data_IF_460456246208
#
_entry.id   IF_460456246208
#
_cell.length_a   1.000
_cell.length_b   1.000
_cell.length_c   1.000
_cell.angle_alpha   90.00
_cell.angle_beta   90.00
_cell.angle_gamma   90.00
#
_symmetry.space_group_name_H-M   'P 1'
#
loop_
_entity.id
_entity.type
_entity.pdbx_description
1 polymer ?
#
# COMPACT_ATOMS: atom_id res chain seq x y z
N UNK A 1 42.18 13.00 5.67
CA UNK A 1 41.91 11.66 5.22
C UNK A 1 40.34 11.83 5.17
N UNK A 2 39.63 12.81 4.73
CA UNK A 2 38.34 12.37 5.04
C UNK A 2 37.37 10.80 4.15
N UNK A 3 36.75 9.99 5.11
CA UNK A 3 36.04 9.28 4.22
C UNK A 3 34.97 9.20 4.58
N UNK A 4 34.08 10.59 4.58
CA UNK A 4 32.45 10.58 4.96
C UNK A 4 32.01 11.31 3.24
N UNK A 5 31.74 10.30 2.69
CA UNK A 5 30.33 10.55 1.49
C UNK A 5 30.46 9.03 0.91
N UNK A 6 29.80 8.24 1.10
CA UNK A 6 29.12 7.12 0.65
C UNK A 6 27.21 7.96 0.43
N UNK A 7 27.20 7.92 -0.59
CA UNK A 7 25.57 8.52 -1.29
C UNK A 7 24.80 6.97 -1.30
N UNK A 8 23.61 6.91 -0.46
CA UNK A 8 22.88 5.64 -0.92
C UNK A 8 21.37 6.45 -1.82
N UNK A 9 21.79 5.96 -3.20
CA UNK A 9 20.82 6.33 -3.84
C UNK A 9 19.26 4.98 -3.66
N UNK A 10 18.53 5.96 -2.90
CA UNK A 10 16.77 5.20 -3.30
C UNK A 10 16.23 5.58 -4.49
N UNK A 11 15.01 4.82 -4.72
CA UNK A 11 14.66 4.73 -5.84
C UNK A 11 14.16 5.97 -6.28
N UNK A 12 13.95 6.48 -7.38
CA UNK A 12 13.51 8.08 -7.93
C UNK A 12 12.08 7.51 -8.45
N UNK A 13 10.99 8.80 -7.87
CA UNK A 13 10.19 9.09 -7.52
C UNK A 13 10.12 9.54 -9.37
N UNK A 14 9.39 9.05 -10.01
CA UNK A 14 8.99 9.40 -11.51
C UNK A 14 7.75 10.77 -10.90
N UNK A 15 8.92 11.54 -11.45
CA UNK A 15 8.22 12.91 -12.20
C UNK A 15 6.97 13.12 -12.76
N UNK A 16 6.12 14.10 -12.14
CA UNK A 16 4.55 14.33 -13.05
C UNK A 16 4.53 14.82 -14.56
N UNK A 17 4.61 14.03 -15.37
CA UNK A 17 4.23 14.69 -16.50
C UNK A 17 3.62 15.53 -17.13
N UNK A 18 4.55 16.89 -17.47
CA UNK A 18 3.48 18.24 -17.58
C UNK A 18 2.84 17.98 -19.21
N UNK A 19 1.39 18.14 -19.26
CA UNK A 19 0.63 18.26 -19.96
C UNK A 19 1.34 19.93 -20.76
N UNK A 20 1.32 19.83 -22.27
CA UNK A 20 0.81 20.95 -22.89
C UNK A 20 -0.02 20.50 -23.75
N UNK A 21 -0.89 21.47 -24.29
CA UNK A 21 -1.98 21.90 -24.47
C UNK A 21 -2.45 21.90 -26.22
N UNK A 22 -3.53 21.80 -25.92
CA UNK A 22 -4.61 21.41 -27.29
C UNK A 22 -5.70 21.96 -27.18
N UNK A 23 -6.33 23.65 -27.81
CA UNK A 23 -7.68 23.86 -27.97
C UNK A 23 -9.07 23.53 -27.98
N UNK A 24 -9.48 24.14 -27.35
CA UNK A 24 -11.10 24.89 -27.68
C UNK A 24 -11.86 24.00 -28.95
N UNK A 25 -13.06 23.68 -27.58
CA UNK A 25 -14.48 23.61 -28.62
C UNK A 25 -15.25 24.86 -27.18
N UNK A 26 -15.77 25.62 -28.02
CA UNK A 26 -16.95 26.62 -28.20
C UNK A 26 -18.43 25.44 -27.82
N UNK A 27 -19.31 25.82 -26.56
CA UNK A 27 -20.67 24.81 -26.68
C UNK A 27 -21.60 26.16 -27.56
N UNK A 28 -22.10 25.61 -28.48
CA UNK A 28 -23.24 25.98 -29.17
C UNK A 28 -24.59 25.63 -28.49
N UNK A 29 -25.46 27.11 -28.35
CA UNK A 29 -26.45 27.46 -27.44
C UNK A 29 -27.56 27.22 -27.95
N UNK A 30 -29.05 26.57 -27.72
CA UNK A 30 -29.81 26.80 -27.76
C UNK A 30 -30.91 27.13 -29.24
N UNK A 31 -31.71 26.59 -30.06
CA UNK A 31 -33.24 27.06 -29.73
C UNK A 31 -34.23 26.04 -30.30
N UNK A 32 -35.45 25.98 -29.32
CA UNK A 32 -36.51 25.09 -29.88
C UNK A 32 -37.60 26.04 -30.66
N UNK A 33 -38.81 25.36 -31.07
CA UNK A 33 -39.85 25.54 -31.42
C UNK A 33 -40.17 26.43 -32.69
N UNK A 34 -41.07 25.74 -33.48
CA UNK A 34 -42.38 25.87 -33.73
C UNK A 34 -42.90 25.38 -34.82
N UNK A 35 -44.38 24.72 -35.13
CA UNK A 35 -45.14 23.69 -35.64
C UNK A 35 -45.66 24.26 -36.81
N UNK A 36 -46.84 24.36 -37.66
CA UNK A 36 -47.22 22.42 -38.40
C UNK A 36 -47.19 22.91 -39.84
N UNK A 37 -47.36 22.01 -41.00
CA UNK A 37 -48.77 21.45 -41.49
C UNK A 37 -49.15 20.11 -42.60
N UNK A 38 -50.04 19.68 -42.12
CA UNK A 38 -50.78 18.64 -42.96
C UNK A 38 -50.21 17.65 -43.93
N UNK A 39 -50.67 16.10 -43.61
CA UNK A 39 -51.33 15.82 -44.98
C UNK A 39 -51.23 15.10 -46.15
N UNK A 40 -51.59 13.28 -45.98
CA UNK A 40 -51.65 12.52 -46.69
C UNK A 40 -51.36 11.04 -46.13
N UNK A 41 -52.13 10.43 -45.24
CA UNK A 41 -52.94 9.01 -45.57
C UNK A 41 -52.49 8.28 -46.55
N UNK A 42 -52.64 6.60 -46.21
CA UNK A 42 -53.10 5.67 -46.75
C UNK A 42 -51.63 4.15 -45.91
N UNK A 43 -51.86 3.66 -44.63
CA UNK A 43 -51.05 2.36 -44.54
C UNK A 43 -51.87 1.46 -45.88
N UNK A 44 -51.22 0.13 -45.40
CA UNK A 44 -51.63 -0.78 -45.03
C UNK A 44 -50.19 -2.03 -44.67
N UNK A 45 -50.57 -2.41 -42.91
CA UNK A 45 -50.34 -4.16 -42.55
C UNK A 45 -49.63 -4.34 -42.87
N UNK A 46 -48.84 -5.12 -41.87
CA UNK A 46 -47.87 -5.86 -41.46
C UNK A 46 -47.29 -7.02 -42.23
N UNK A 47 -46.10 -7.23 -42.08
CA UNK A 47 -45.57 -8.81 -42.66
C UNK A 47 -44.26 -8.13 -42.39
N UNK A 48 -43.40 -8.64 -41.93
CA UNK A 48 -42.52 -9.36 -41.63
C UNK A 48 -42.03 -9.77 -40.12
N UNK A 49 -42.03 -9.10 -38.66
CA UNK A 49 -41.17 -9.92 -37.31
C UNK A 49 -40.09 -11.21 -37.69
N UNK A 50 -40.17 -11.92 -38.62
CA UNK A 50 -39.91 -13.48 -38.94
C UNK A 50 -38.03 -12.77 -39.98
N UNK A 51 -38.05 -11.78 -40.44
CA UNK A 51 -37.05 -11.91 -41.30
C UNK A 51 -35.57 -11.06 -40.94
N UNK A 52 -35.91 -10.91 -39.53
CA UNK A 52 -34.50 -10.43 -38.60
C UNK A 52 -33.41 -11.42 -37.61
N UNK A 53 -34.69 -12.82 -37.51
CA UNK A 53 -34.13 -14.11 -36.99
C UNK A 53 -33.35 -14.69 -38.01
N UNK A 54 -33.34 -14.92 -38.99
CA UNK A 54 -33.19 -15.73 -40.29
C UNK A 54 -31.78 -15.42 -40.84
N UNK A 55 -30.98 -14.65 -40.24
CA UNK A 55 -29.53 -13.76 -40.47
C UNK A 55 -28.51 -14.30 -39.32
N UNK A 56 -29.16 -14.57 -38.31
CA UNK A 56 -28.19 -14.99 -37.05
C UNK A 56 -27.59 -16.42 -37.11
N UNK A 57 -28.42 -17.21 -37.68
CA UNK A 57 -28.18 -18.80 -38.30
C UNK A 57 -27.35 -19.16 -38.89
N UNK A 58 -26.28 -18.25 -39.86
CA UNK A 58 -25.64 -18.24 -41.43
C UNK A 58 -23.90 -18.26 -40.83
N UNK A 59 -23.95 -17.44 -40.03
CA UNK A 59 -22.21 -17.16 -39.98
C UNK A 59 -21.54 -18.00 -38.94
N UNK A 60 -21.22 -19.42 -38.88
CA UNK A 60 -21.07 -19.93 -37.63
C UNK A 60 -19.67 -20.79 -38.20
N UNK A 61 -19.22 -20.74 -39.48
CA UNK A 61 -18.22 -21.58 -39.92
C UNK A 61 -17.49 -20.37 -41.46
N UNK A 62 -17.40 -19.04 -40.97
CA UNK A 62 -16.56 -18.15 -41.87
C UNK A 62 -14.67 -18.42 -41.97
N UNK A 63 -14.41 -19.98 -42.51
CA UNK A 63 -12.91 -20.54 -42.85
C UNK A 63 -12.29 -19.17 -43.57
N UNK A 64 -11.06 -18.97 -43.19
CA UNK A 64 -10.16 -17.90 -43.50
C UNK A 64 -8.97 -17.85 -43.81
N UNK A 65 -8.08 -17.96 -44.86
CA UNK A 65 -7.27 -18.33 -45.06
C UNK A 65 -6.03 -17.47 -44.73
N UNK A 66 -4.73 -17.82 -44.04
CA UNK A 66 -3.43 -17.14 -43.52
C UNK A 66 -2.71 -16.89 -45.25
N UNK A 67 -2.77 -15.76 -45.05
CA UNK A 67 -1.96 -14.98 -46.71
C UNK A 67 -0.68 -14.60 -45.77
N UNK A 68 -0.42 -14.31 -44.78
CA UNK A 68 0.82 -13.51 -44.57
C UNK A 68 0.96 -13.59 -43.12
N UNK A 69 2.49 -14.24 -42.90
CA UNK A 69 2.71 -13.93 -41.22
C UNK A 69 4.18 -13.09 -41.33
N UNK A 70 3.77 -12.09 -40.04
CA UNK A 70 4.67 -10.93 -40.74
C UNK A 70 5.64 -10.79 -38.79
N UNK A 71 6.92 -10.23 -38.58
CA UNK A 71 6.88 -9.83 -37.36
C UNK A 71 6.99 -8.94 -37.24
N UNK A 72 6.64 -8.44 -35.64
CA UNK A 72 6.46 -7.26 -35.08
C UNK A 72 7.74 -6.76 -35.02
N UNK A 73 8.05 -5.13 -34.39
CA UNK A 73 9.32 -4.79 -34.21
C UNK A 73 9.55 -5.21 -32.76
N UNK A 74 8.36 -5.44 -31.76
CA UNK A 74 8.97 -6.59 -30.82
C UNK A 74 9.42 -7.67 -31.02
N UNK A 75 10.17 -7.88 -30.46
CA UNK A 75 10.88 -9.46 -30.49
C UNK A 75 9.88 -10.64 -30.44
N UNK A 76 9.06 -11.36 -31.29
CA UNK A 76 8.27 -12.83 -30.27
C UNK A 76 7.13 -12.70 -30.71
N UNK A 77 6.92 -11.49 -31.55
CA UNK A 77 5.11 -11.70 -31.76
C UNK A 77 5.29 -11.17 -33.42
N UNK A 78 4.28 -11.51 -33.87
CA UNK A 78 3.99 -11.58 -34.90
C UNK A 78 2.25 -10.77 -35.48
N UNK A 79 1.87 -10.24 -36.74
CA UNK A 79 0.91 -10.00 -37.09
C UNK A 79 0.73 -10.98 -38.59
N UNK A 80 -0.90 -11.83 -37.76
CA UNK A 80 -1.49 -12.70 -38.79
C UNK A 80 -2.33 -11.70 -39.82
N UNK A 81 -2.43 -12.38 -41.00
CA UNK A 81 -3.35 -11.77 -42.14
C UNK A 81 -4.05 -13.09 -42.67
N UNK A 82 -5.11 -12.76 -42.50
CA UNK A 82 -6.50 -13.62 -43.24
C UNK A 82 -6.88 -12.74 -44.42
N UNK A 83 -7.16 -13.62 -45.59
CA UNK A 83 -7.21 -13.22 -46.80
C UNK A 83 -6.82 -11.63 -47.73
N UNK A 84 -6.09 -11.46 -47.07
CA UNK A 84 -5.19 -10.35 -47.50
C UNK A 84 -5.13 -9.14 -46.88
N UNK A 85 -6.19 -9.65 -45.76
CA UNK A 85 -6.38 -7.95 -44.39
C UNK A 85 -5.36 -8.94 -43.31
N UNK A 86 -5.20 -7.91 -42.26
CA UNK A 86 -5.17 -7.58 -41.00
C UNK A 86 -6.11 -8.36 -40.17
N UNK A 87 -6.06 -9.50 -40.24
CA UNK A 87 -6.84 -10.00 -38.64
C UNK A 87 -6.08 -9.75 -37.07
N UNK A 88 -5.32 -10.27 -36.70
CA UNK A 88 -5.19 -10.05 -35.06
C UNK A 88 -3.60 -10.29 -35.23
N UNK A 89 -2.62 -9.81 -33.51
CA UNK A 89 -1.62 -10.23 -33.61
C UNK A 89 -1.31 -11.54 -32.74
N UNK A 90 -0.31 -12.06 -32.65
CA UNK A 90 -0.21 -13.47 -31.96
C UNK A 90 1.33 -13.44 -31.49
N UNK A 91 1.67 -14.13 -29.96
CA UNK A 91 2.91 -14.11 -29.82
C UNK A 91 3.47 -15.59 -30.61
N UNK A 92 4.42 -15.53 -30.61
CA UNK A 92 5.87 -16.62 -30.65
C UNK A 92 5.30 -18.72 -30.05
N UNK A 93 4.83 -18.09 -29.37
CA UNK A 93 4.72 -19.22 -28.33
C UNK A 93 3.30 -20.11 -29.00
N UNK A 94 2.09 -18.77 -29.24
CA UNK A 94 1.26 -19.21 -29.92
C UNK A 94 1.11 -19.94 -31.41
N UNK A 95 2.07 -19.13 -32.00
CA UNK A 95 2.22 -19.14 -33.05
C UNK A 95 3.07 -20.86 -33.59
N UNK A 96 3.41 -21.53 -32.72
CA UNK A 96 4.31 -22.72 -32.18
C UNK A 96 3.56 -23.72 -32.30
N UNK A 97 2.93 -23.63 -31.23
CA UNK A 97 1.58 -24.55 -30.76
C UNK A 97 0.60 -24.67 -31.67
N UNK A 98 0.32 -23.82 -32.20
CA UNK A 98 -1.22 -24.16 -33.19
C UNK A 98 -0.33 -24.78 -34.19
N UNK A 99 0.77 -24.88 -34.73
CA UNK A 99 1.40 -24.69 -36.11
C UNK A 99 1.00 -23.80 -37.20
N UNK A 100 0.57 -22.42 -36.56
CA UNK A 100 0.10 -22.06 -37.80
C UNK A 100 0.94 -21.42 -38.78
N UNK A 101 0.82 -21.82 -39.97
CA UNK A 101 1.52 -21.56 -41.46
C UNK A 101 0.76 -20.46 -42.40
N UNK A 102 1.98 -20.23 -43.56
CA UNK A 102 0.76 -19.38 -44.38
C UNK A 102 -0.28 -20.65 -45.47
N UNK A 103 -1.22 -20.60 -45.68
CA UNK A 103 -2.05 -21.67 -46.73
C UNK A 103 -2.80 -22.26 -45.23
N UNK A 104 -2.74 -22.19 -44.30
CA UNK A 104 -3.63 -22.20 -43.66
C UNK A 104 -5.03 -22.03 -42.89
N UNK A 105 -5.92 -22.78 -43.09
CA UNK A 105 -7.33 -22.16 -42.82
C UNK A 105 -8.00 -22.47 -41.45
N UNK A 106 -8.06 -21.08 -40.85
CA UNK A 106 -8.76 -20.76 -40.01
C UNK A 106 -9.97 -20.22 -39.43
N UNK A 107 -10.70 -21.14 -39.14
CA UNK A 107 -12.08 -21.03 -38.73
C UNK A 107 -12.67 -19.98 -37.57
N UNK A 108 -13.27 -19.17 -37.25
CA UNK A 108 -13.46 -17.93 -37.04
C UNK A 108 -13.68 -18.26 -35.03
N UNK A 109 -13.78 -19.69 -34.85
CA UNK A 109 -13.74 -20.51 -33.48
C UNK A 109 -12.00 -20.21 -32.90
N UNK A 110 -11.36 -20.49 -34.38
CA UNK A 110 -9.73 -20.87 -33.21
C UNK A 110 -9.29 -19.13 -33.22
N UNK A 111 -9.79 -18.38 -34.54
CA UNK A 111 -9.65 -17.09 -34.28
C UNK A 111 -9.94 -16.25 -32.95
N UNK A 112 -10.96 -16.71 -32.42
CA UNK A 112 -11.25 -16.43 -30.87
C UNK A 112 -10.28 -16.75 -30.22
N UNK A 113 -10.15 -18.15 -30.31
CA UNK A 113 -9.02 -19.35 -28.98
C UNK A 113 -7.74 -18.29 -29.34
N UNK A 114 -6.94 -17.95 -30.28
CA UNK A 114 -6.16 -17.26 -30.76
C UNK A 114 -6.01 -15.59 -30.17
N UNK A 115 -6.93 -15.07 -30.58
CA UNK A 115 -6.81 -13.69 -29.80
C UNK A 115 -7.09 -13.90 -28.12
N UNK A 116 -7.44 -14.48 -27.83
CA UNK A 116 -7.70 -14.41 -26.18
C UNK A 116 -6.57 -15.33 -25.76
N UNK A 117 -5.81 -16.50 -26.31
CA UNK A 117 -4.45 -16.64 -26.20
C UNK A 117 -3.24 -15.31 -26.13
N UNK A 118 -3.13 -14.67 -27.31
CA UNK A 118 -2.71 -13.53 -27.15
C UNK A 118 -3.03 -12.59 -26.14
N UNK A 119 -4.12 -12.04 -25.54
CA UNK A 119 -4.11 -11.67 -24.19
C UNK A 119 -4.24 -11.85 -23.41
N UNK A 120 -3.42 -13.52 -23.05
CA UNK A 120 -3.27 -13.85 -22.20
C UNK A 120 -2.11 -13.91 -21.69
N UNK A 121 -1.09 -14.07 -23.01
CA UNK A 121 0.26 -13.74 -23.10
C UNK A 121 0.82 -12.63 -22.76
N UNK A 122 -0.08 -11.43 -23.56
CA UNK A 122 0.73 -10.21 -22.74
C UNK A 122 0.40 -10.07 -21.44
N UNK A 123 -0.63 -10.46 -20.68
CA UNK A 123 -1.22 -10.34 -19.33
C UNK A 123 0.14 -10.93 -18.75
N UNK A 124 0.42 -12.31 -18.70
CA UNK A 124 1.63 -13.19 -18.45
C UNK A 124 3.25 -11.90 -18.67
N UNK A 125 3.11 -11.89 -19.70
CA UNK A 125 4.30 -11.04 -20.13
C UNK A 125 4.69 -10.12 -19.16
N UNK A 126 3.31 -8.94 -18.81
CA UNK A 126 3.43 -7.86 -17.69
C UNK A 126 3.62 -8.29 -16.68
N UNK A 127 2.68 -9.66 -15.85
CA UNK A 127 2.98 -9.86 -14.69
C UNK A 127 4.42 -10.56 -14.44
N UNK A 128 5.10 -10.99 -15.49
CA UNK A 128 6.38 -11.29 -15.60
C UNK A 128 7.67 -10.66 -15.26
N UNK A 129 7.37 -9.08 -15.89
CA UNK A 129 8.36 -7.42 -15.87
C UNK A 129 7.95 -7.36 -14.53
N UNK A 130 6.66 -7.57 -14.31
CA UNK A 130 6.28 -6.33 -12.97
C UNK A 130 7.24 -6.80 -11.62
N UNK A 131 7.08 -8.49 -11.52
CA UNK A 131 7.75 -9.57 -10.33
C UNK A 131 9.30 -9.43 -10.88
N UNK A 132 9.60 -8.72 -11.88
CA UNK A 132 11.37 -9.08 -12.00
C UNK A 132 11.48 -7.84 -11.32
N UNK A 133 11.33 -7.41 -10.46
CA UNK A 133 11.96 -5.75 -10.02
C UNK A 133 11.51 -6.21 -8.26
N UNK A 134 10.86 -6.84 -7.91
CA UNK A 134 10.73 -7.14 -6.57
C UNK A 134 9.77 -8.04 -6.41
N UNK A 135 9.72 -8.66 -5.32
CA UNK A 135 8.91 -9.70 -4.73
C UNK A 135 7.52 -9.00 -4.30
N UNK A 136 6.28 -9.25 -5.36
CA UNK A 136 5.09 -8.81 -4.79
C UNK A 136 3.82 -10.20 -4.10
N UNK A 137 3.05 -9.91 -3.78
CA UNK A 137 1.85 -10.55 -3.12
C UNK A 137 1.18 -11.14 -4.70
N UNK A 138 -0.05 -11.95 -4.38
CA UNK A 138 -1.14 -11.97 -5.39
C UNK A 138 -1.72 -11.33 -5.66
N UNK A 139 -2.22 -10.57 -4.48
CA UNK A 139 -3.51 -9.39 -4.73
C UNK A 139 -2.32 -8.03 -5.47
N UNK A 140 -1.43 -7.69 -5.07
CA UNK A 140 -0.70 -6.93 -5.79
C UNK A 140 -0.39 -7.03 -7.63
N UNK A 141 -0.02 -7.93 -7.78
CA UNK A 141 -0.42 -8.94 -9.31
C UNK A 141 -1.55 -8.73 -9.69
N UNK A 142 -2.76 -8.89 -9.38
CA UNK A 142 -4.17 -8.78 -9.41
C UNK A 142 -4.09 -7.15 -9.71
N UNK A 143 -3.76 -6.42 -8.86
CA UNK A 143 -4.03 -5.22 -8.98
C UNK A 143 -3.22 -4.40 -10.13
N UNK A 144 -2.05 -5.24 -10.57
CA UNK A 144 -1.76 -4.16 -11.33
C UNK A 144 -1.94 -4.68 -12.66
N UNK A 145 -2.31 -6.18 -12.92
CA UNK A 145 -2.78 -6.40 -14.18
C UNK A 145 -4.10 -5.81 -14.62
N UNK A 146 -5.55 -5.90 -13.50
CA UNK A 146 -6.56 -5.08 -13.82
C UNK A 146 -6.47 -3.18 -14.01
N UNK A 147 -5.18 -2.70 -13.72
CA UNK A 147 -5.20 -1.46 -14.14
C UNK A 147 -3.90 -1.25 -15.52
N UNK A 148 -4.11 -2.53 -15.98
CA UNK A 148 -3.56 -2.36 -17.68
C UNK A 148 -4.13 -3.14 -18.40
N UNK A 149 -5.28 -3.21 -17.34
CA UNK A 149 -6.75 -4.00 -18.56
C UNK A 149 -6.71 -5.56 -18.96
N UNK A 150 -6.24 -6.02 -18.27
CA UNK A 150 -6.12 -7.47 -18.19
C UNK A 150 -7.02 -8.04 -16.71
N UNK A 151 -8.22 -7.61 -16.69
CA UNK A 151 -9.01 -8.17 -15.64
C UNK A 151 -9.39 -9.49 -15.76
N UNK A 152 -9.37 -9.79 -17.14
CA UNK A 152 -10.27 -11.10 -17.92
C UNK A 152 -9.52 -12.38 -17.30
N UNK A 153 -7.86 -11.98 -17.88
CA UNK A 153 -6.87 -12.97 -17.41
C UNK A 153 -6.87 -13.17 -16.49
N UNK A 154 -6.56 -12.07 -15.88
CA UNK A 154 -5.95 -11.76 -14.53
C UNK A 154 -5.64 -13.40 -13.27
N UNK A 155 -6.63 -13.70 -13.12
CA UNK A 155 -6.51 -15.20 -11.89
C UNK A 155 -6.25 -16.31 -12.84
N UNK A 156 -6.12 -16.44 -14.18
CA UNK A 156 -5.35 -17.27 -15.12
C UNK A 156 -4.05 -17.15 -14.87
N UNK A 157 -3.85 -15.94 -15.29
CA UNK A 157 -1.71 -15.87 -14.98
C UNK A 157 -1.54 -15.93 -13.60
N UNK A 158 -2.09 -15.36 -12.51
CA UNK A 158 -2.40 -15.52 -11.59
C UNK A 158 -2.16 -16.91 -10.73
N UNK A 159 -2.67 -17.99 -11.45
CA UNK A 159 -2.74 -19.12 -11.08
C UNK A 159 -1.59 -19.57 -11.79
N UNK A 160 -1.27 -19.39 -12.98
CA UNK A 160 -0.19 -20.00 -13.55
C UNK A 160 1.39 -19.47 -13.07
N UNK A 161 1.23 -18.16 -12.11
CA UNK A 161 2.81 -17.66 -11.42
C UNK A 161 2.63 -18.59 -10.17
N UNK A 162 1.99 -19.14 -9.79
CA UNK A 162 1.72 -19.80 -8.62
C UNK A 162 1.94 -21.15 -8.73
N UNK A 163 1.66 -21.60 -9.78
CA UNK A 163 2.07 -23.26 -10.00
C UNK A 163 3.70 -23.36 -10.61
N UNK A 164 4.01 -21.91 -11.07
CA UNK A 164 5.16 -21.82 -11.38
C UNK A 164 6.28 -21.27 -10.39
N UNK A 165 5.81 -21.09 -8.78
CA UNK A 165 5.84 -21.04 -7.59
C UNK A 165 7.16 -19.14 -7.78
N UNK A 166 6.09 -18.45 -8.94
CA UNK A 166 6.80 -17.24 -9.19
C UNK A 166 5.85 -16.14 -8.24
N UNK A 167 4.72 -16.44 -7.75
CA UNK A 167 4.16 -15.84 -6.80
C UNK A 167 4.07 -17.16 -5.41
N UNK A 168 3.77 -16.57 -4.48
CA UNK A 168 4.12 -17.08 -3.08
C UNK A 168 4.07 -16.25 -1.88
N UNK A 169 3.05 -15.81 -1.51
CA UNK A 169 2.30 -15.01 -0.11
C UNK A 169 2.96 -15.57 1.28
N UNK A 170 3.32 -16.33 0.98
CA UNK A 170 4.53 -16.68 2.09
C UNK A 170 5.36 -16.08 2.63
N UNK A 171 6.14 -17.05 1.36
CA UNK A 171 7.27 -16.20 0.91
C UNK A 171 7.46 -14.54 0.95
N UNK A 172 6.61 -13.59 0.42
CA UNK A 172 6.38 -12.58 0.40
C UNK A 172 6.50 -12.28 2.24
N UNK A 173 5.49 -12.75 2.91
CA UNK A 173 5.87 -12.74 4.48
C UNK A 173 6.46 -12.55 5.00
N UNK A 174 7.21 -13.90 5.02
CA UNK A 174 8.60 -13.97 5.57
C UNK A 174 9.53 -13.03 5.57
N UNK A 175 10.11 -12.40 4.19
CA UNK A 175 10.43 -11.84 4.06
C UNK A 175 10.08 -10.26 4.09
N UNK A 176 9.28 -10.02 4.50
CA UNK A 176 8.94 -8.81 4.76
C UNK A 176 8.95 -8.71 6.39
N UNK A 177 8.30 -9.45 7.58
CA UNK A 177 8.47 -9.60 8.61
C UNK A 177 10.00 -9.11 9.09
N UNK A 178 10.60 -10.49 8.41
CA UNK A 178 12.16 -10.12 8.52
C UNK A 178 12.52 -8.45 8.42
N UNK A 179 12.62 -7.95 7.65
CA UNK A 179 12.41 -6.61 6.99
C UNK A 179 12.35 -5.77 7.78
N UNK A 180 10.86 -5.90 8.13
CA UNK A 180 10.29 -5.04 9.16
C UNK A 180 10.60 -4.95 10.68
N UNK A 181 11.09 -5.66 10.94
CA UNK A 181 11.54 -5.99 12.20
C UNK A 181 12.89 -5.55 12.62
N UNK A 182 13.38 -6.08 11.69
CA UNK A 182 15.48 -5.25 11.27
C UNK A 182 15.33 -4.12 11.15
N UNK A 183 14.41 -3.53 10.25
CA UNK A 183 15.21 -2.21 9.55
C UNK A 183 14.50 -1.01 10.51
N UNK A 184 13.26 -1.33 10.71
CA UNK A 184 11.91 -0.37 11.57
C UNK A 184 11.72 -0.48 12.82
N UNK A 185 12.17 -1.52 13.04
CA UNK A 185 11.22 -2.58 14.68
C UNK A 185 10.25 -2.47 14.75
N UNK A 186 9.33 -2.57 13.88
CA UNK A 186 7.72 -2.54 14.09
C UNK A 186 7.37 -3.79 14.63
N UNK A 187 6.52 -3.24 15.63
CA UNK A 187 5.72 -4.99 16.04
C UNK A 187 5.40 -5.52 15.81
N UNK A 188 4.32 -6.64 15.92
CA UNK A 188 4.07 -7.87 15.32
C UNK A 188 2.64 -7.54 14.76
N UNK A 189 1.74 -6.63 15.53
CA UNK A 189 0.42 -6.25 14.88
C UNK A 189 0.54 -5.21 13.88
N UNK A 190 1.51 -4.03 14.02
CA UNK A 190 1.32 -3.32 12.75
C UNK A 190 2.08 -4.28 11.71
N UNK A 191 2.93 -5.06 11.33
CA UNK A 191 3.51 -5.88 10.80
C UNK A 191 2.49 -6.77 10.22
N UNK A 192 1.26 -7.32 11.06
CA UNK A 192 0.29 -8.03 10.71
C UNK A 192 -0.62 -7.22 9.86
N UNK A 193 -1.07 -6.23 10.45
CA UNK A 193 -1.90 -5.29 9.46
C UNK A 193 -1.55 -4.83 8.11
N UNK A 194 -0.19 -4.45 8.46
CA UNK A 194 0.27 -4.45 6.72
C UNK A 194 0.31 -5.01 5.71
N UNK A 195 0.42 -6.44 6.08
CA UNK A 195 0.64 -8.10 5.23
C UNK A 195 -1.09 -7.95 4.90
N UNK A 196 -1.71 -7.89 6.04
CA UNK A 196 -3.72 -7.90 5.66
C UNK A 196 -3.64 -7.02 4.32
N UNK A 197 -3.16 -5.49 4.53
CA UNK A 197 -3.58 -4.43 3.09
C UNK A 197 -2.90 -4.98 1.95
N UNK A 198 -1.68 -5.76 2.07
CA UNK A 198 -1.09 -6.49 0.77
C UNK A 198 -2.03 -7.59 0.60
N UNK A 199 -3.04 -8.11 0.88
CA UNK A 199 -3.47 -9.06 0.00
C UNK A 199 -3.27 -10.16 0.67
N UNK A 200 -2.19 -10.15 2.06
CA UNK A 200 -1.54 -11.51 2.41
C UNK A 200 -3.06 -12.17 3.65
N UNK A 201 -2.87 -13.78 3.12
CA UNK A 201 -3.87 -14.10 3.95
C UNK A 201 -3.55 -14.72 5.27
N UNK A 202 -4.43 -14.74 6.06
CA UNK A 202 -3.90 -14.69 7.85
C UNK A 202 -3.41 -16.24 7.93
N UNK A 203 -3.70 -17.26 7.45
CA UNK A 203 -2.77 -18.66 7.67
C UNK A 203 -1.40 -18.29 7.37
N UNK A 204 -1.07 -17.56 6.05
CA UNK A 204 0.56 -17.48 5.65
C UNK A 204 0.92 -16.26 6.44
N UNK A 205 0.07 -15.39 7.19
CA UNK A 205 1.10 -14.35 8.23
C UNK A 205 1.19 -15.40 9.27
N UNK A 206 -0.05 -16.02 9.93
CA UNK A 206 0.52 -16.54 10.79
C UNK A 206 1.58 -17.47 10.94
N UNK A 207 1.83 -18.27 10.30
CA UNK A 207 3.09 -19.39 9.69
C UNK A 207 4.23 -18.11 9.61
N UNK A 208 4.20 -17.30 9.12
CA UNK A 208 4.98 -16.57 8.91
C UNK A 208 5.99 -15.87 10.11
N UNK A 209 4.97 -15.77 11.25
CA UNK A 209 5.58 -14.93 12.27
C UNK A 209 6.56 -16.19 12.97
N UNK A 210 6.68 -17.17 12.57
CA UNK A 210 7.61 -17.42 13.41
C UNK A 210 9.07 -17.07 12.91
N UNK A 211 8.95 -15.85 11.98
CA UNK A 211 10.36 -15.13 11.80
C UNK A 211 10.45 -13.88 12.31
N UNK A 212 10.01 -13.80 13.71
CA UNK A 212 9.85 -12.92 14.43
C UNK A 212 9.64 -13.74 16.01
N UNK A 213 10.41 -14.25 16.46
CA UNK A 213 10.58 -14.89 17.72
C UNK A 213 9.84 -13.68 18.99
N UNK A 214 9.26 -14.35 20.01
CA UNK A 214 9.63 -13.65 21.00
C UNK A 214 10.55 -12.84 21.37
N UNK A 215 11.49 -13.16 21.84
CA UNK A 215 12.39 -12.90 22.66
C UNK A 215 12.97 -11.60 21.55
N UNK A 216 12.96 -11.65 20.26
CA UNK A 216 13.24 -10.81 18.76
C UNK A 216 12.37 -9.85 18.86
N UNK A 217 11.18 -9.73 19.79
CA UNK A 217 10.26 -8.59 20.08
C UNK A 217 10.92 -7.77 21.45
N UNK A 218 10.97 -8.81 22.04
CA UNK A 218 11.33 -7.80 23.16
C UNK A 218 12.63 -7.17 23.18
N UNK A 219 13.88 -7.30 22.52
CA UNK A 219 14.80 -7.02 22.07
C UNK A 219 14.67 -5.43 21.37
N UNK A 220 13.80 -5.56 20.26
CA UNK A 220 13.91 -4.50 19.46
C UNK A 220 13.07 -3.39 20.32
N UNK A 221 12.06 -3.81 21.16
CA UNK A 221 11.31 -3.14 21.83
C UNK A 221 12.33 -2.41 23.42
N UNK A 222 13.12 -3.38 23.99
CA UNK A 222 14.05 -2.69 24.79
C UNK A 222 14.99 -1.80 24.06
N UNK A 223 15.10 -2.23 23.12
CA UNK A 223 16.35 -0.77 22.39
C UNK A 223 15.44 0.24 21.81
N UNK A 224 14.18 0.20 21.48
CA UNK A 224 13.37 1.70 21.35
C UNK A 224 12.94 2.23 22.91
N UNK A 225 12.76 1.34 23.43
CA UNK A 225 12.12 2.12 24.90
C UNK A 225 13.64 3.00 25.28
N UNK A 226 14.96 2.37 25.40
CA UNK A 226 15.74 3.24 25.98
C UNK A 226 15.84 4.22 25.20
N UNK A 227 15.87 4.31 23.85
CA UNK A 227 15.86 5.57 23.34
C UNK A 227 14.97 6.83 23.37
N UNK A 228 13.72 6.05 23.75
CA UNK A 228 12.99 6.92 24.27
C UNK A 228 12.72 7.64 25.22
N UNK A 229 12.93 6.85 25.99
CA UNK A 229 13.57 6.82 27.55
C UNK A 229 14.06 8.26 27.33
N UNK A 230 15.61 8.28 27.12
CA UNK A 230 16.75 9.24 26.86
C UNK A 230 16.03 10.68 26.23
N UNK A 231 14.80 10.75 24.95
CA UNK A 231 14.31 12.07 24.80
C UNK A 231 13.59 12.67 25.68
N UNK A 232 13.15 12.09 26.59
CA UNK A 232 11.96 12.55 27.81
C UNK A 232 12.37 12.90 28.91
N UNK A 233 13.68 13.34 29.02
CA UNK A 233 14.43 13.56 30.56
C UNK A 233 13.68 14.98 31.52
N UNK A 234 13.10 15.49 30.83
CA UNK A 234 12.67 16.87 31.15
C UNK A 234 10.82 16.62 31.82
N UNK A 235 10.55 15.40 31.78
CA UNK A 235 9.69 14.97 32.44
C UNK A 235 9.65 13.89 33.55
N UNK A 236 8.37 14.19 34.64
CA UNK A 236 8.43 12.99 35.59
C UNK A 236 8.58 11.90 35.10
N UNK A 237 8.77 10.80 35.41
CA UNK A 237 9.76 9.39 35.37
C UNK A 237 8.30 8.39 34.88
N UNK A 238 7.03 8.66 35.99
CA UNK A 238 5.51 8.17 35.17
C UNK A 238 5.14 8.73 33.98
N UNK A 239 5.43 10.23 33.83
CA UNK A 239 4.75 10.73 32.05
C UNK A 239 6.19 10.10 31.25
N UNK A 240 6.79 9.93 31.69
CA UNK A 240 7.95 9.07 30.43
C UNK A 240 8.39 7.74 30.14
N UNK A 241 7.55 7.24 31.35
CA UNK A 241 7.05 5.56 31.55
C UNK A 241 5.24 5.58 30.27
N UNK A 242 4.36 5.98 30.82
CA UNK A 242 3.35 6.22 30.07
C UNK A 242 3.60 6.84 28.32
N UNK A 243 4.44 7.30 28.20
CA UNK A 243 4.67 8.06 26.61
C UNK A 243 5.38 7.00 26.17
N UNK A 244 6.37 6.64 26.69
CA UNK A 244 6.88 5.24 25.95
C UNK A 244 6.34 3.79 25.38
N UNK A 245 4.85 3.79 26.61
CA UNK A 245 4.35 2.40 26.45
C UNK A 245 3.58 3.27 25.36
N UNK A 246 3.06 4.22 25.51
CA UNK A 246 2.14 4.56 23.95
C UNK A 246 3.07 4.56 22.91
N UNK A 247 3.93 5.03 22.89
CA UNK A 247 4.64 4.87 21.67
C UNK A 247 5.50 3.71 20.97
N UNK A 248 5.65 2.43 21.98
CA UNK A 248 5.39 1.46 21.16
C UNK A 248 4.43 0.52 21.14
N UNK A 249 3.18 0.55 21.71
CA UNK A 249 1.59 0.38 21.58
C UNK A 249 1.12 1.30 19.70
N UNK A 250 1.78 1.89 19.85
CA UNK A 250 1.73 2.44 18.66
C UNK A 250 2.55 2.35 16.92
N UNK A 251 3.15 1.54 18.07
CA UNK A 251 4.57 0.70 16.76
C UNK A 251 4.02 -0.81 16.68
N UNK A 252 3.35 -0.97 17.30
CA UNK A 252 2.48 -2.65 17.00
C UNK A 252 2.88 -3.71 17.90
N UNK A 253 3.54 -3.10 18.90
CA UNK A 253 3.79 -4.07 20.54
C UNK A 253 2.75 -4.67 21.63
N UNK A 254 2.56 -6.28 21.50
CA UNK A 254 1.60 -6.07 22.63
C UNK A 254 2.07 -5.85 23.76
N UNK A 255 0.86 -5.69 24.85
CA UNK A 255 1.16 -5.35 26.37
C UNK A 255 2.54 -6.40 27.11
N UNK A 256 2.50 -7.53 26.50
CA UNK A 256 3.12 -8.42 27.57
C UNK A 256 4.80 -8.41 27.57
N UNK A 257 4.79 -7.83 25.63
CA UNK A 257 6.67 -7.85 25.18
C UNK A 257 6.66 -6.66 25.54
N UNK A 258 5.83 -5.09 25.76
CA UNK A 258 6.59 -3.89 26.92
C UNK A 258 6.76 -4.16 27.59
N UNK A 259 5.70 -5.13 28.72
CA UNK A 259 6.11 -5.09 30.36
C UNK A 259 7.09 -5.57 30.27
N UNK A 260 7.71 -7.22 29.38
CA UNK A 260 9.19 -7.98 29.29
C UNK A 260 10.21 -7.10 29.29
N UNK A 261 9.97 -5.82 28.11
CA UNK A 261 10.86 -5.18 27.73
C UNK A 261 11.32 -4.09 28.83
N UNK A 262 9.94 -3.44 29.67
CA UNK A 262 10.60 -2.64 30.66
C UNK A 262 11.38 -3.50 31.98
N UNK A 263 11.10 -4.63 32.48
CA UNK A 263 11.38 -5.27 33.00
C UNK A 263 13.23 -5.98 33.17
N UNK A 264 13.36 -5.86 31.43
CA UNK A 264 14.72 -5.89 30.88
C UNK A 264 15.04 -4.21 31.38
N UNK A 265 14.90 -3.45 30.10
CA UNK A 265 15.72 -1.85 30.56
C UNK A 265 15.87 -1.60 32.03
N UNK A 266 14.63 -1.94 33.02
CA UNK A 266 14.95 -0.98 33.80
C UNK A 266 15.62 0.13 34.38
N UNK A 267 14.75 1.18 33.61
CA UNK A 267 15.31 2.22 33.88
C UNK A 267 15.22 2.77 35.18
N UNK A 268 16.75 3.32 35.38
CA UNK A 268 16.81 3.38 36.75
C UNK A 268 16.30 4.37 37.48
N UNK A 269 15.37 4.59 39.02
CA UNK A 269 15.05 5.94 39.14
C UNK A 269 15.96 6.86 39.91
N UNK A 270 16.83 7.45 38.61
CA UNK A 270 17.15 8.66 39.48
C UNK A 270 16.51 9.66 40.09
N UNK A 271 16.85 9.61 41.25
CA UNK A 271 16.11 10.32 42.27
C UNK A 271 16.78 11.97 41.91
N UNK A 272 18.10 11.93 41.87
CA UNK A 272 18.35 13.35 41.08
C UNK A 272 17.59 13.53 39.73
N UNK A 273 17.65 12.75 38.66
CA UNK A 273 17.18 13.07 37.57
C UNK A 273 15.77 13.96 37.68
N UNK A 274 14.75 12.77 38.64
CA UNK A 274 13.37 12.88 38.89
C UNK A 274 13.53 14.89 39.55
N UNK A 275 14.67 15.05 40.42
CA UNK A 275 13.87 16.13 41.02
C UNK A 275 14.48 17.19 40.27
N UNK A 276 15.24 17.26 39.43
CA UNK A 276 15.99 18.54 38.43
C UNK A 276 15.21 18.38 37.45
N UNK A 277 13.83 17.39 36.77
CA UNK A 277 13.07 17.44 36.26
C UNK A 277 11.81 17.95 36.70
N UNK A 278 11.89 18.04 37.89
CA UNK A 278 10.99 18.86 38.84
C UNK A 278 10.99 19.88 38.93
N UNK A 279 11.97 20.56 38.97
CA UNK A 279 12.38 22.10 38.92
C UNK A 279 12.58 22.68 38.00
N UNK A 280 12.94 22.13 36.87
CA UNK A 280 12.55 22.50 35.78
C UNK A 280 10.94 22.57 35.71
N UNK A 281 10.06 21.91 35.67
CA UNK A 281 8.60 21.93 35.57
C UNK A 281 7.84 23.38 36.38
N UNK A 282 8.79 23.28 37.71
CA UNK A 282 8.11 23.70 38.29
C UNK A 282 8.64 24.89 38.52
N UNK A 283 9.37 25.47 38.48
CA UNK A 283 9.98 26.83 37.53
C UNK A 283 9.32 27.60 36.64
N UNK A 284 8.59 26.63 35.72
CA UNK A 284 8.09 27.27 34.61
C UNK A 284 6.70 27.26 34.69
N UNK A 285 6.20 26.61 36.18
CA UNK A 285 4.64 27.16 36.60
C UNK A 285 4.81 27.92 37.45
N UNK A 286 5.60 28.10 38.51
CA UNK A 286 6.21 29.37 39.23
C UNK A 286 5.91 30.78 38.42
N UNK A 287 7.26 30.91 37.53
CA UNK A 287 6.79 32.41 36.53
C UNK A 287 5.57 32.54 35.84
N UNK A 288 4.78 31.20 35.50
CA UNK A 288 3.44 31.28 34.56
C UNK A 288 2.45 31.90 36.15
N UNK A 289 2.13 31.39 37.00
CA UNK A 289 1.10 31.60 38.10
C UNK A 289 1.16 32.70 39.03
N UNK A 290 2.67 32.98 39.27
CA UNK A 290 2.61 34.14 39.87
C UNK A 290 2.23 35.17 39.52
N UNK A 291 2.03 35.72 38.32
CA UNK A 291 1.25 36.77 37.88
C UNK A 291 -0.15 37.01 37.83
N UNK A 292 -0.62 35.80 38.73
CA UNK A 292 -2.46 35.85 38.68
C UNK A 292 -2.82 35.26 39.95
N UNK A 293 -1.48 34.97 41.04
CA UNK A 293 -2.16 34.56 42.22
C UNK A 293 -0.63 34.63 43.33
N UNK A 294 -0.57 34.55 44.61
CA UNK A 294 0.38 34.89 45.49
C UNK A 294 -0.28 34.29 47.03
N UNK A 295 1.04 33.86 47.72
CA UNK A 295 1.00 32.89 48.83
C UNK A 295 0.29 31.66 48.77
N UNK A 296 -0.85 31.32 49.73
CA UNK A 296 -1.25 29.74 49.27
C UNK A 296 -2.12 29.45 48.35
N UNK A 297 -2.67 30.76 47.49
CA UNK A 297 -3.66 30.38 46.30
C UNK A 297 -2.12 29.67 44.86
N UNK A 298 -1.04 30.86 44.83
CA UNK A 298 -0.17 30.54 44.43
C UNK A 298 0.40 28.79 44.49
N UNK A 299 0.76 28.72 45.79
CA UNK A 299 1.33 27.24 46.05
C UNK A 299 0.31 26.15 45.45
N UNK A 300 -0.71 25.81 46.07
CA UNK A 300 -1.80 25.27 45.55
C UNK A 300 -1.95 24.90 43.91
N UNK A 301 -1.57 26.47 43.50
CA UNK A 301 -1.53 26.20 41.69
C UNK A 301 -0.69 25.52 40.79
N UNK A 302 0.68 25.50 41.40
CA UNK A 302 2.20 24.94 41.51
C UNK A 302 1.70 23.74 41.75
N UNK A 303 1.16 23.10 43.18
CA UNK A 303 1.24 22.04 43.23
C UNK A 303 0.40 20.90 42.62
N UNK A 304 -0.80 21.80 42.40
CA UNK A 304 -1.52 20.77 41.60
C UNK A 304 -1.03 20.72 40.11
N UNK A 305 -0.31 21.89 39.45
CA UNK A 305 0.17 21.72 37.98
C UNK A 305 1.37 20.47 38.58
N UNK A 306 2.11 20.14 39.03
CA UNK A 306 3.24 19.53 39.18
C UNK A 306 2.99 17.94 39.59
N UNK A 307 1.39 18.19 40.14
CA UNK A 307 0.87 16.56 40.44
C UNK A 307 0.17 16.32 39.16
N UNK A 308 0.03 16.75 38.21
CA UNK A 308 -0.65 16.18 37.57
C UNK A 308 0.78 16.32 36.07
N UNK A 309 1.44 16.61 36.30
CA UNK A 309 3.25 15.99 35.66
C UNK A 309 3.38 14.97 35.92
N UNK A 310 2.68 14.17 37.35
CA UNK A 310 2.79 13.19 37.32
C UNK A 310 4.30 12.56 38.80
N UNK A 311 4.62 13.94 39.10
CA UNK A 311 5.72 13.81 40.42
C UNK A 311 5.24 13.35 41.45
N UNK A 312 5.54 12.96 42.58
CA UNK A 312 5.76 13.20 43.82
C UNK A 312 4.57 13.90 44.57
N UNK A 313 3.88 13.62 45.71
CA UNK A 313 3.43 14.97 46.66
C UNK A 313 4.26 15.64 47.30
N UNK A 314 5.83 14.28 47.76
CA UNK A 314 6.80 14.18 48.55
C UNK A 314 7.46 15.42 48.29
N UNK A 315 8.03 15.21 47.09
CA UNK A 315 9.24 15.85 45.84
C UNK A 315 8.55 17.46 45.57
N UNK A 316 7.25 17.36 45.28
CA UNK A 316 6.61 19.30 45.14
C UNK A 316 6.54 19.39 46.49
N UNK A 317 6.08 18.91 47.62
CA UNK A 317 6.40 19.82 48.98
C UNK A 317 8.29 19.99 49.05
N UNK A 318 8.91 19.57 48.99
CA UNK A 318 10.33 19.60 49.12
C UNK A 318 10.94 20.86 47.84
N UNK A 319 10.25 20.68 46.87
CA UNK A 319 10.45 21.92 46.25
C UNK A 319 9.88 23.41 46.44
N UNK A 320 8.80 23.15 46.88
CA UNK A 320 7.85 24.60 47.51
C UNK A 320 8.41 25.05 48.58
N UNK A 321 8.79 24.40 49.35
CA UNK A 321 9.52 24.95 50.51
C UNK A 321 10.86 25.15 50.03
N UNK A 322 11.70 24.92 49.62
CA UNK A 322 13.36 25.26 48.75
C UNK A 322 12.89 26.61 48.22
N UNK A 323 11.58 26.55 47.83
CA UNK A 323 11.42 28.10 46.85
C UNK A 323 10.70 28.84 47.67
N UNK A 324 10.28 28.74 48.38
CA UNK A 324 9.64 29.48 49.79
C UNK A 324 11.28 30.14 50.62
N UNK A 325 11.92 29.35 50.97
CA UNK A 325 13.29 29.40 51.46
C UNK A 325 14.23 30.59 50.40
N UNK A 326 14.29 30.29 49.07
CA UNK A 326 14.68 31.28 48.55
C UNK A 326 14.50 32.82 48.20
N UNK A 327 12.81 33.14 48.58
CA UNK A 327 12.37 34.04 48.63
C UNK A 327 12.31 34.99 49.52
N UNK A 328 13.03 34.86 50.99
CA UNK A 328 12.71 34.98 51.79
C UNK A 328 14.24 35.76 52.50
#
# INVERSE_FOLDING_TARGET
>A
MDKDKLIRLGPRKPDPEKGSPDQDHKPSRGNPEDKPDQAGDQGPKGETSQAKLHDQAKNQDQERIITKIQPQKKKGRYNIYLDGDYAFPISEGSLVKHFLRKGMVVSQSLQKDLEKEDQFSKAYSRALNYLSYALRTEKQVQDDLEDKGFSQDSQAVIAKLKDQALINDLEYAKSYIRTAAKINRKGPRLIQNELVQKGVGDQDIETAMVEYPYQDQVDNASQLMEKQFNKSRNKSQRQRLAKVKSYLFNKGYLSQVIDQALAEVQPQLDQEEEYQALIKQGDKAYKRYRKKASGYELRQKIKAFLFNKGFSSDLINQYLENKEDEED
#
